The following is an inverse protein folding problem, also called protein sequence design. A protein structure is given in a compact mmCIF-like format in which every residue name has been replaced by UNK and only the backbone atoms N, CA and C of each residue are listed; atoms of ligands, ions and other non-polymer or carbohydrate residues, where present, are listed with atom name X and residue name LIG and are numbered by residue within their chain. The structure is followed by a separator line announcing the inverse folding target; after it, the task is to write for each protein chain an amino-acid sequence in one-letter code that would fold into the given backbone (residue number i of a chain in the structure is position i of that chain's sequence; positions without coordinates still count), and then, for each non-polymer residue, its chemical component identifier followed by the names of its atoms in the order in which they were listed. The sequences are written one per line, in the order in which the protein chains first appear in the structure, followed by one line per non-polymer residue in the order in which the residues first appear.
data_IF_360691241590
#
_entry.id   IF_360691241590
#
_cell.length_a   1.000
_cell.length_b   1.000
_cell.length_c   1.000
_cell.angle_alpha   90.00
_cell.angle_beta   90.00
_cell.angle_gamma   90.00
#
_symmetry.space_group_name_H-M   'P 1'
#
loop_
_entity.id
_entity.type
_entity.pdbx_description
1 polymer ?
#
# COMPACT_ATOMS: atom_id res chain seq x y z
N UNK A 1 13.89 30.31 1.04
CA UNK A 1 12.95 29.42 1.23
C UNK A 1 12.27 28.87 0.07
N UNK A 2 11.70 30.00 -0.92
CA UNK A 2 11.28 29.91 -2.23
C UNK A 2 11.76 28.62 -3.17
N UNK A 3 12.88 28.76 -2.94
CA UNK A 3 13.89 27.67 -3.79
C UNK A 3 13.74 26.88 -2.92
N UNK A 4 14.44 26.56 -2.05
CA UNK A 4 13.98 25.10 -1.13
C UNK A 4 12.58 24.36 -0.79
N UNK A 5 11.75 25.33 -1.22
CA UNK A 5 10.43 24.82 -1.62
C UNK A 5 10.38 24.38 -2.82
N UNK A 6 11.03 24.70 -3.72
CA UNK A 6 10.90 24.57 -5.33
C UNK A 6 12.17 23.45 -5.26
N UNK A 7 12.71 22.67 -4.21
CA UNK A 7 13.78 21.75 -4.06
C UNK A 7 12.91 20.60 -3.38
N UNK A 8 12.10 20.83 -1.96
CA UNK A 8 11.09 19.46 -1.86
C UNK A 8 9.79 19.27 -2.58
N UNK A 9 9.41 20.38 -3.12
CA UNK A 9 8.76 19.99 -4.64
C UNK A 9 9.53 19.26 -6.07
N UNK A 10 10.87 19.42 -5.69
CA UNK A 10 11.25 18.53 -6.60
C UNK A 10 11.31 17.14 -6.19
N UNK A 11 11.69 16.76 -5.22
CA UNK A 11 11.97 15.75 -4.53
C UNK A 11 9.89 15.03 -4.56
N UNK A 12 9.07 15.78 -4.37
CA UNK A 12 8.00 15.24 -4.00
C UNK A 12 7.20 15.34 -5.14
N UNK A 13 7.58 16.45 -6.61
CA UNK A 13 6.94 16.76 -7.75
C UNK A 13 7.00 16.53 -9.07
N UNK A 14 8.66 16.18 -8.83
CA UNK A 14 9.03 15.74 -10.36
C UNK A 14 8.59 14.26 -10.58
N UNK A 15 7.50 14.56 -11.21
CA UNK A 15 6.73 13.14 -11.85
C UNK A 15 6.34 11.96 -11.15
N UNK A 16 5.27 11.94 -10.15
CA UNK A 16 4.72 10.93 -9.73
C UNK A 16 5.66 10.59 -8.22
N UNK A 17 4.98 10.58 -7.28
CA UNK A 17 5.82 10.00 -6.28
C UNK A 17 5.65 8.24 -6.09
N UNK A 18 4.92 7.82 -7.23
CA UNK A 18 5.30 6.45 -7.92
C UNK A 18 6.34 5.97 -8.12
N UNK A 19 7.14 6.85 -7.70
CA UNK A 19 8.62 5.94 -7.93
C UNK A 19 9.71 6.88 -6.97
N UNK A 20 9.50 6.61 -5.97
CA UNK A 20 10.42 6.70 -5.20
C UNK A 20 11.73 5.72 -5.00
N UNK A 21 11.02 4.61 -5.61
CA UNK A 21 11.87 3.50 -5.99
C UNK A 21 12.66 3.77 -7.50
N UNK A 22 12.76 5.25 -8.06
CA UNK A 22 13.68 5.38 -8.97
C UNK A 22 15.31 5.87 -8.44
N UNK A 23 15.32 6.22 -7.60
CA UNK A 23 16.76 6.85 -6.87
C UNK A 23 17.38 5.71 -6.92
N UNK A 24 18.46 5.38 -7.61
CA UNK A 24 19.54 4.66 -7.03
C UNK A 24 20.43 5.51 -6.47
N UNK A 25 20.53 6.55 -5.87
CA UNK A 25 21.43 8.16 -5.33
C UNK A 25 20.11 8.52 -3.96
N UNK A 26 20.48 7.39 -3.42
CA UNK A 26 19.62 7.75 -1.67
C UNK A 26 20.26 8.88 -1.28
N UNK A 27 21.24 9.62 -1.45
CA UNK A 27 22.15 10.46 -0.98
C UNK A 27 21.44 11.59 -1.18
N UNK A 28 20.48 12.11 -1.84
CA UNK A 28 19.36 13.31 -1.73
C UNK A 28 18.45 13.06 -0.31
N UNK A 29 18.46 12.35 0.36
CA UNK A 29 17.35 12.38 1.58
C UNK A 29 19.10 12.44 2.71
N UNK A 30 19.92 12.21 2.70
CA UNK A 30 20.76 13.25 3.55
C UNK A 30 21.12 13.84 3.23
N UNK A 31 21.50 14.76 2.33
CA UNK A 31 21.50 16.28 2.04
C UNK A 31 21.29 17.05 2.87
N UNK A 32 21.56 17.89 3.48
CA UNK A 32 21.65 18.80 4.89
C UNK A 32 21.04 19.83 4.19
N UNK A 33 20.45 21.06 4.64
CA UNK A 33 20.22 22.61 3.78
C UNK A 33 21.27 23.46 4.79
N UNK A 34 21.39 24.91 4.37
CA UNK A 34 21.87 25.66 5.49
C UNK A 34 21.73 25.54 7.01
N UNK A 35 20.78 25.42 7.25
CA UNK A 35 19.96 25.08 8.69
C UNK A 35 20.25 23.32 9.39
N UNK A 36 20.82 22.77 8.23
CA UNK A 36 21.59 21.55 9.10
C UNK A 36 20.62 20.16 8.68
N UNK A 37 19.02 20.81 8.34
CA UNK A 37 18.00 19.81 7.95
C UNK A 37 18.22 19.16 6.94
N UNK A 38 17.40 18.26 6.87
CA UNK A 38 17.12 17.08 5.81
C UNK A 38 16.05 16.95 5.20
N UNK A 39 15.66 16.45 3.62
CA UNK A 39 14.07 16.49 3.18
C UNK A 39 13.12 15.99 4.04
N UNK A 40 13.80 14.71 4.85
CA UNK A 40 13.20 13.82 6.05
C UNK A 40 12.81 14.39 7.13
N UNK A 41 13.41 15.57 7.49
CA UNK A 41 13.12 16.16 8.81
C UNK A 41 12.03 17.22 8.49
N UNK A 42 11.95 17.67 6.75
CA UNK A 42 10.92 18.56 6.60
C UNK A 42 9.66 17.77 6.29
N UNK A 43 9.98 16.43 6.41
CA UNK A 43 8.76 15.35 5.82
C UNK A 43 8.33 15.25 7.38
N UNK A 44 8.77 14.90 8.40
CA UNK A 44 8.35 14.82 10.00
C UNK A 44 7.67 16.09 10.44
N UNK A 45 8.19 17.28 10.23
CA UNK A 45 7.40 18.95 10.61
C UNK A 45 6.12 18.63 9.84
N UNK A 46 6.08 17.93 8.88
CA UNK A 46 4.50 18.04 8.42
C UNK A 46 3.25 17.06 8.76
N UNK A 47 2.09 17.85 9.49
CA UNK A 47 1.02 16.73 9.61
C UNK A 47 0.73 15.91 8.66
N UNK A 48 0.02 14.72 9.02
CA UNK A 48 -0.44 13.90 7.70
C UNK A 48 -1.49 14.70 6.94
N UNK A 49 -2.40 15.74 7.39
CA UNK A 49 -3.37 15.97 6.59
C UNK A 49 -2.25 16.64 4.93
N UNK A 50 -1.19 17.32 4.98
CA UNK A 50 0.02 18.32 4.81
C UNK A 50 0.27 17.34 3.86
N UNK A 51 0.55 15.74 4.00
CA UNK A 51 1.27 14.52 3.59
C UNK A 51 0.74 14.59 2.54
N UNK A 52 -1.00 13.91 2.80
CA UNK A 52 -2.01 13.30 2.00
C UNK A 52 -2.50 14.42 0.74
N UNK A 53 -2.42 15.61 1.21
CA UNK A 53 -2.33 16.38 0.36
C UNK A 53 -1.62 16.58 -0.76
N UNK A 54 -0.59 16.91 -0.25
CA UNK A 54 0.98 16.66 -1.44
C UNK A 54 0.68 15.55 -2.02
N UNK A 55 0.44 14.01 -1.73
CA UNK A 55 0.60 13.03 -2.37
C UNK A 55 -0.81 13.00 -3.47
N UNK A 56 -1.67 13.71 -2.92
CA UNK A 56 -3.05 13.90 -3.94
C UNK A 56 -3.54 12.22 -3.69
N UNK A 57 -3.71 12.23 -2.92
CA UNK A 57 -4.06 10.82 -2.15
C UNK A 57 -5.79 10.83 -1.46
N UNK A 58 -6.55 10.70 -2.09
CA UNK A 58 -8.02 10.26 -1.53
C UNK A 58 -8.12 9.28 -0.48
N UNK A 59 -8.31 9.48 0.76
CA UNK A 59 -8.42 8.32 2.09
C UNK A 59 -10.25 7.31 1.79
N UNK A 60 -10.07 6.29 1.49
CA UNK A 60 -10.95 5.34 0.91
C UNK A 60 -11.05 3.93 1.74
N UNK A 61 -11.97 3.22 2.74
CA UNK A 61 -11.78 1.82 3.11
C UNK A 61 -12.67 0.83 1.86
N UNK A 62 -13.17 1.02 1.16
CA UNK A 62 -13.50 0.45 0.35
C UNK A 62 -12.73 0.42 -1.10
N UNK A 63 -12.88 -0.98 -1.49
CA UNK A 63 -12.76 -1.10 -3.14
C UNK A 63 -13.53 0.03 -3.93
N UNK A 64 -12.94 1.15 -4.48
CA UNK A 64 -14.01 1.15 -5.87
C UNK A 64 -13.50 0.73 -7.17
N UNK A 65 -14.68 0.04 -8.32
CA UNK A 65 -14.62 -0.17 -9.38
C UNK A 65 -14.48 0.83 -10.04
N UNK A 66 -13.84 0.44 -11.34
CA UNK A 66 -14.03 1.79 -12.28
C UNK A 66 -15.15 2.06 -13.26
N UNK A 67 -15.85 0.73 -13.35
CA UNK A 67 -16.85 0.92 -14.01
C UNK A 67 -17.64 0.08 -13.86
N UNK A 68 -19.17 0.23 -13.61
CA UNK A 68 -19.78 -0.71 -13.22
C UNK A 68 -20.17 -2.23 -13.58
N UNK A 69 -19.89 -2.27 -14.81
CA UNK A 69 -19.89 -3.36 -15.16
C UNK A 69 -18.20 -4.63 -14.79
N UNK A 70 -17.05 -4.19 -14.58
CA UNK A 70 -16.36 -4.85 -14.14
C UNK A 70 -16.74 -5.00 -12.77
N UNK A 71 -17.69 -4.18 -11.33
CA UNK A 71 -18.09 -4.51 -10.22
C UNK A 71 -19.38 -5.79 -10.84
N UNK A 72 -20.44 -5.61 -11.87
CA UNK A 72 -21.09 -7.05 -11.82
C UNK A 72 -20.09 -8.18 -12.21
N UNK A 73 -19.44 -7.92 -13.53
CA UNK A 73 -18.73 -9.28 -13.61
C UNK A 73 -18.12 -10.21 -12.30
N UNK A 74 -17.62 -8.91 -11.64
CA UNK A 74 -17.16 -9.90 -10.48
C UNK A 74 -18.01 -10.42 -9.57
N UNK A 75 -18.67 -9.93 -9.35
CA UNK A 75 -20.11 -10.30 -8.19
C UNK A 75 -20.76 -11.86 -8.92
N UNK A 76 -20.89 -11.52 -10.43
CA UNK A 76 -21.28 -12.65 -11.17
C UNK A 76 -20.56 -14.30 -10.90
N UNK A 77 -19.09 -14.17 -10.91
CA UNK A 77 -18.19 -14.93 -11.11
C UNK A 77 -16.99 -15.31 -10.17
N UNK A 78 -16.83 -14.23 -8.94
CA UNK A 78 -16.07 -14.52 -8.11
C UNK A 78 -15.95 -16.13 -7.41
N UNK A 79 -17.39 -16.20 -6.93
CA UNK A 79 -17.58 -17.24 -5.99
C UNK A 79 -17.72 -18.31 -6.29
N UNK A 80 -17.89 -19.02 -7.69
CA UNK A 80 -17.87 -20.37 -8.32
C UNK A 80 -16.27 -21.06 -8.32
N UNK A 81 -15.56 -19.76 -8.00
CA UNK A 81 -14.06 -20.22 -8.35
C UNK A 81 -12.95 -20.64 -7.32
N UNK A 82 -13.80 -19.84 -6.24
CA UNK A 82 -12.52 -19.70 -4.69
C UNK A 82 -12.94 -20.43 -3.95
N UNK A 83 -11.36 -21.00 -3.42
CA UNK A 83 -11.19 -21.86 -2.68
C UNK A 83 -11.25 -21.63 -0.90
N UNK A 84 -11.16 -23.26 -0.46
CA UNK A 84 -12.29 -23.39 1.16
C UNK A 84 -11.47 -21.86 2.09
N UNK A 85 -10.28 -22.04 1.80
CA UNK A 85 -9.29 -21.54 2.88
C UNK A 85 -9.39 -19.81 2.85
N UNK A 86 -10.10 -19.12 1.62
CA UNK A 86 -10.05 -17.97 1.41
C UNK A 86 -11.30 -17.30 1.99
N UNK A 87 -12.54 -18.69 2.12
CA UNK A 87 -14.06 -18.54 2.76
C UNK A 87 -13.50 -18.41 4.46
N UNK A 88 -12.42 -19.58 4.39
CA UNK A 88 -12.46 -19.73 6.07
C UNK A 88 -11.87 -18.19 6.69
N UNK A 89 -10.51 -18.05 6.16
CA UNK A 89 -10.27 -16.46 6.62
C UNK A 89 -11.21 -15.24 6.53
N UNK A 90 -12.33 -15.03 5.74
CA UNK A 90 -13.16 -14.14 5.49
C UNK A 90 -14.03 -14.47 6.61
N UNK A 91 -14.63 -15.82 6.67
CA UNK A 91 -15.40 -16.00 8.11
C UNK A 91 -14.71 -15.46 9.59
N UNK A 92 -13.36 -15.92 9.76
CA UNK A 92 -12.70 -15.35 10.80
C UNK A 92 -12.54 -14.10 11.20
N UNK A 93 -12.23 -13.41 10.21
CA UNK A 93 -11.76 -11.96 10.17
C UNK A 93 -12.98 -11.50 9.85
N UNK A 94 -14.69 -11.76 9.94
CA UNK A 94 -15.99 -11.32 9.59
C UNK A 94 -15.78 -9.67 9.93
N UNK A 95 -15.66 -9.57 11.65
CA UNK A 95 -16.23 -8.69 11.95
C UNK A 95 -15.35 -7.41 11.85
N UNK A 96 -13.82 -7.38 11.30
CA UNK A 96 -12.85 -6.47 11.01
C UNK A 96 -12.96 -6.06 10.13
N UNK A 97 -13.47 -7.00 8.71
CA UNK A 97 -13.65 -6.85 7.42
C UNK A 97 -14.86 -6.20 7.48
N UNK A 98 -15.80 -5.93 7.96
CA UNK A 98 -17.35 -5.62 7.71
C UNK A 98 -17.39 -4.09 8.41
N UNK A 99 -16.85 -3.90 9.39
CA UNK A 99 -16.73 -2.53 10.48
C UNK A 99 -15.36 -1.95 10.59
N UNK A 100 -14.36 -2.80 9.94
CA UNK A 100 -12.86 -1.77 9.73
C UNK A 100 -12.73 -1.75 10.80
N UNK A 101 -12.17 -2.92 11.71
CA UNK A 101 -11.75 -2.70 13.50
C UNK A 101 -10.32 -2.98 12.73
N UNK A 102 -8.92 -2.54 12.85
CA UNK A 102 -7.88 -2.26 12.84
C UNK A 102 -7.37 -1.53 13.95
N UNK A 103 -5.86 -1.79 14.31
CA UNK A 103 -5.10 -1.55 15.19
C UNK A 103 -4.91 0.10 15.21
N UNK A 104 -4.48 0.71 16.11
CA UNK A 104 -3.97 2.04 16.53
C UNK A 104 -2.73 1.95 15.62
N UNK A 105 -2.42 2.31 14.26
CA UNK A 105 -1.24 2.42 13.43
C UNK A 105 -1.18 3.84 13.05
N UNK A 106 0.21 4.52 12.20
CA UNK A 106 0.47 5.91 12.48
C UNK A 106 1.67 5.72 10.72
N UNK A 107 0.95 6.81 9.99
CA UNK A 107 1.83 6.78 8.93
C UNK A 107 3.23 7.65 9.70
N UNK A 108 4.55 7.49 9.29
CA UNK A 108 5.77 7.98 9.58
C UNK A 108 6.77 7.91 8.41
N UNK A 109 7.77 8.93 8.70
CA UNK A 109 8.71 8.44 7.67
C UNK A 109 9.40 7.33 8.12
N UNK A 110 9.77 6.45 6.95
CA UNK A 110 10.49 4.88 6.86
C UNK A 110 12.15 5.25 7.45
N UNK A 111 11.96 4.44 7.76
CA UNK A 111 14.20 4.02 7.70
C UNK A 111 14.44 3.55 6.58
N UNK A 112 14.01 2.98 5.70
CA UNK A 112 13.62 2.40 4.57
C UNK A 112 13.80 3.88 3.33
N UNK A 113 14.47 3.96 2.49
CA UNK A 113 14.64 4.92 1.17
C UNK A 113 13.36 5.00 0.61
N UNK A 114 12.15 3.84 1.08
CA UNK A 114 11.27 3.93 0.27
C UNK A 114 9.97 5.28 0.81
N UNK A 115 9.98 6.61 1.72
CA UNK A 115 9.76 7.42 1.96
C UNK A 115 9.09 7.49 3.31
N UNK A 116 7.74 7.15 3.19
CA UNK A 116 6.80 6.83 4.25
C UNK A 116 6.05 5.09 4.61
N UNK A 117 6.34 4.67 5.81
CA UNK A 117 6.17 3.34 6.50
C UNK A 117 4.71 3.39 7.11
N UNK A 118 3.97 2.34 7.52
CA UNK A 118 3.40 1.84 8.56
C UNK A 118 3.20 1.63 9.74
N UNK A 119 3.55 1.88 10.77
CA UNK A 119 3.90 1.84 12.14
C UNK A 119 2.85 1.38 12.90
N UNK A 120 2.96 0.87 14.02
CA UNK A 120 2.30 0.30 14.94
C UNK A 120 2.03 1.94 15.90
N UNK A 121 1.41 1.98 16.93
CA UNK A 121 1.07 2.61 17.59
C UNK A 121 0.58 2.27 19.15
N UNK A 122 0.30 0.89 19.00
CA UNK A 122 0.13 -0.11 20.47
C UNK A 122 0.68 -0.91 19.47
N UNK A 123 1.01 -2.38 20.80
CA UNK A 123 1.36 -3.85 20.38
C UNK A 123 0.04 -4.47 20.01
N UNK A 124 0.59 -5.35 18.32
CA UNK A 124 -0.24 -5.95 17.44
C UNK A 124 -0.13 -7.34 18.14
N UNK A 125 -0.94 -8.37 18.27
CA UNK A 125 -0.44 -9.44 18.46
C UNK A 125 -0.38 -10.21 17.05
N UNK A 126 -0.21 -11.65 17.20
CA UNK A 126 -0.43 -12.60 15.75
C UNK A 126 -1.37 -12.52 15.27
N UNK A 127 -1.78 -12.80 14.22
CA UNK A 127 -2.84 -12.82 13.69
C UNK A 127 -3.30 -12.54 13.72
N UNK A 128 -3.12 -11.04 13.47
CA UNK A 128 -4.20 -9.74 14.07
C UNK A 128 -4.66 -8.83 12.50
N UNK A 129 -5.72 -8.61 12.42
CA UNK A 129 -6.51 -8.11 10.77
C UNK A 129 -5.73 -6.64 10.78
N UNK A 130 -4.94 -6.11 9.87
CA UNK A 130 -4.47 -4.84 9.69
C UNK A 130 -5.06 -4.00 8.57
N UNK A 131 -5.94 -4.57 7.92
CA UNK A 131 -6.44 -3.66 7.09
C UNK A 131 -6.79 -4.86 5.57
N UNK A 132 -7.82 -4.19 4.83
CA UNK A 132 -7.65 -4.18 3.53
C UNK A 132 -6.97 -3.31 2.37
N UNK A 133 -5.96 -4.11 1.83
CA UNK A 133 -5.62 -2.98 0.30
C UNK A 133 -7.07 -2.72 0.02
N UNK A 134 -7.35 -1.50 -0.29
CA UNK A 134 -8.23 -0.85 -0.97
C UNK A 134 -7.70 0.14 -1.95
N UNK A 135 -8.36 0.64 -3.17
CA UNK A 135 -7.61 1.26 -4.31
C UNK A 135 -8.98 1.22 -5.38
N UNK A 136 -8.65 1.66 -6.88
CA UNK A 136 -9.36 1.74 -7.80
C UNK A 136 -9.30 0.42 -8.66
N UNK A 137 -10.15 -0.44 -8.54
CA UNK A 137 -10.26 -1.71 -9.24
C UNK A 137 -10.46 -1.47 -10.41
N UNK A 138 -9.64 -1.93 -11.82
CA UNK A 138 -9.75 -1.36 -12.98
C UNK A 138 -8.77 -2.74 -13.90
N UNK A 139 -9.04 -2.57 -15.42
CA UNK A 139 -7.96 -3.30 -15.95
C UNK A 139 -6.71 -3.12 -16.04
N UNK A 140 -5.61 -3.85 -15.93
CA UNK A 140 -4.32 -3.45 -15.92
C UNK A 140 -4.26 -3.15 -17.47
N UNK A 141 -3.02 -1.99 -17.88
CA UNK A 141 -2.67 -1.15 -18.67
C UNK A 141 -0.79 -1.61 -18.67
N UNK A 142 -0.59 -2.75 -19.48
CA UNK A 142 0.84 -3.12 -20.05
C UNK A 142 1.78 -2.74 -19.90
N UNK A 143 1.39 -0.86 -20.95
CA UNK A 143 1.91 0.10 -20.91
C UNK A 143 2.33 0.79 -19.79
N UNK A 144 1.27 1.29 -19.43
CA UNK A 144 1.23 2.48 -17.92
C UNK A 144 1.58 1.84 -17.06
N UNK A 145 1.30 0.49 -16.60
CA UNK A 145 1.17 -0.10 -15.33
C UNK A 145 2.61 -0.28 -14.98
N UNK A 146 4.10 -0.40 -15.89
CA UNK A 146 5.10 -1.37 -15.78
C UNK A 146 5.95 -0.64 -14.65
N UNK A 147 6.12 0.20 -13.83
CA UNK A 147 6.53 1.19 -12.87
C UNK A 147 6.03 1.57 -11.70
N UNK A 148 4.59 1.27 -11.61
CA UNK A 148 3.69 1.39 -10.69
C UNK A 148 3.76 0.41 -9.75
N UNK A 149 3.82 1.09 -8.59
CA UNK A 149 4.41 0.07 -7.17
C UNK A 149 3.25 0.01 -6.32
N UNK A 150 1.60 0.89 -6.74
CA UNK A 150 0.63 0.89 -6.17
C UNK A 150 0.02 -0.04 -6.40
N UNK A 151 0.44 -1.17 -7.35
CA UNK A 151 -0.95 -1.99 -7.89
C UNK A 151 -0.31 -3.49 -7.55
N UNK A 152 -1.76 -3.69 -6.86
CA UNK A 152 -1.61 -5.12 -6.57
C UNK A 152 -3.19 -5.95 -7.27
N UNK A 153 -2.11 -7.32 -7.69
CA UNK A 153 -3.33 -7.83 -9.01
C UNK A 153 -4.52 -8.48 -8.04
N UNK A 154 -5.70 -7.93 -8.60
CA UNK A 154 -7.11 -8.31 -8.10
C UNK A 154 -6.78 -9.91 -7.87
N UNK A 155 -7.35 -10.42 -7.02
CA UNK A 155 -7.45 -11.60 -6.75
C UNK A 155 -8.53 -13.00 -7.54
N UNK A 156 -8.53 -12.29 -8.38
CA UNK A 156 -9.49 -13.23 -9.89
C UNK A 156 -8.51 -13.71 -11.08
N UNK A 157 -9.30 -15.04 -11.25
CA UNK A 157 -8.53 -15.82 -12.77
C UNK A 157 -9.67 -15.46 -13.54
N UNK A 158 -9.82 -15.00 -14.48
CA UNK A 158 -10.45 -14.48 -15.60
C UNK A 158 -9.40 -14.42 -16.95
N UNK A 159 -10.00 -14.79 -17.74
CA UNK A 159 -9.50 -14.90 -19.26
C UNK A 159 -9.29 -13.89 -20.27
N UNK A 160 -9.73 -13.18 -20.02
CA UNK A 160 -9.67 -11.13 -20.87
C UNK A 160 -9.19 -10.27 -20.37
N UNK A 161 -8.99 -9.93 -19.00
CA UNK A 161 -7.98 -8.74 -18.31
C UNK A 161 -7.54 -9.26 -17.11
N UNK A 162 -6.64 -9.03 -16.73
CA UNK A 162 -5.97 -8.70 -15.60
C UNK A 162 -6.24 -7.10 -15.07
N UNK A 163 -7.18 -7.35 -13.64
CA UNK A 163 -7.53 -6.76 -12.82
C UNK A 163 -6.71 -6.62 -11.76
N UNK A 164 -6.80 -4.99 -11.49
CA UNK A 164 -5.46 -4.79 -10.75
C UNK A 164 -6.33 -4.03 -9.28
N UNK A 165 -6.09 -3.85 -8.42
CA UNK A 165 -6.22 -2.70 -7.09
C UNK A 165 -5.16 -1.59 -7.60
N UNK A 166 -5.56 0.19 -8.10
CA UNK A 166 -4.71 0.55 -7.83
C UNK A 166 -4.75 1.63 -6.76
N UNK A 167 -3.88 1.62 -5.96
CA UNK A 167 -3.99 2.71 -4.46
C UNK A 167 -3.09 3.55 -5.01
N UNK A 168 -2.63 4.35 -5.86
CA UNK A 168 -1.95 5.72 -6.52
C UNK A 168 -2.57 6.75 -5.99
N UNK A 169 -3.97 6.87 -5.95
CA UNK A 169 -4.60 7.94 -6.37
C UNK A 169 -5.88 8.27 -4.82
N UNK A 170 -6.24 6.73 -4.79
CA UNK A 170 -7.21 6.19 -3.55
C UNK A 170 -6.90 5.05 -3.10
N UNK A 171 -6.96 5.01 -1.57
CA UNK A 171 -6.42 4.02 -0.98
C UNK A 171 -6.32 4.18 0.51
N UNK A 172 -5.79 3.35 1.35
CA UNK A 172 -5.74 3.90 2.86
C UNK A 172 -4.57 3.76 3.40
N UNK A 173 -4.18 3.03 4.91
CA UNK A 173 -3.17 3.26 5.58
C UNK A 173 -2.05 2.08 5.07
N UNK A 174 -3.05 1.08 4.54
CA UNK A 174 -2.10 -0.27 4.38
C UNK A 174 -1.68 -0.10 2.90
N UNK A 175 -1.34 1.12 1.89
CA UNK A 175 -0.55 1.59 1.00
C UNK A 175 0.83 1.90 0.99
N UNK A 176 1.17 2.30 2.60
CA UNK A 176 1.78 2.63 3.39
C UNK A 176 2.82 1.58 4.27
N UNK A 177 2.46 0.26 4.16
CA UNK A 177 3.25 -1.04 4.16
C UNK A 177 4.42 -1.23 3.30
N UNK A 178 5.55 -1.02 3.84
CA UNK A 178 7.07 -1.13 2.98
C UNK A 178 7.38 -2.97 3.46
N UNK A 179 8.21 -3.02 1.98
CA UNK A 179 8.92 -4.34 1.80
C UNK A 179 9.75 -4.56 2.93
N UNK A 180 10.08 -6.08 3.48
CA UNK A 180 10.93 -6.12 4.01
C UNK A 180 11.52 -8.69 3.65
N UNK A 181 12.67 -8.58 3.38
CA UNK A 181 12.73 -9.78 3.54
C UNK A 181 12.86 -10.79 4.60
N UNK A 182 12.36 -9.76 6.00
CA UNK A 182 11.81 -10.36 7.45
C UNK A 182 10.98 -9.86 7.78
N UNK A 183 9.81 -10.19 7.04
CA UNK A 183 8.67 -9.51 7.45
C UNK A 183 7.97 -9.61 8.93
N UNK A 184 6.74 -9.02 9.12
CA UNK A 184 5.99 -9.04 10.44
C UNK A 184 4.53 -9.31 10.09
N UNK A 185 3.97 -9.01 8.64
CA UNK A 185 2.70 -8.85 8.55
C UNK A 185 3.01 -9.84 6.59
N UNK A 186 1.70 -10.40 6.43
CA UNK A 186 1.31 -11.33 5.07
C UNK A 186 0.54 -10.75 4.51
N UNK A 187 0.04 -10.78 3.23
CA UNK A 187 -0.92 -10.25 2.44
C UNK A 187 -1.88 -11.58 2.27
N UNK A 188 -3.18 -11.83 2.42
CA UNK A 188 -3.57 -12.69 2.09
C UNK A 188 -5.10 -12.04 1.03
N UNK A 189 -5.59 -13.32 -0.19
CA UNK A 189 -6.89 -13.36 -0.50
C UNK A 189 -7.99 -14.01 0.67
N UNK A 190 -9.43 -13.27 0.18
CA UNK A 190 -10.13 -13.59 1.11
C UNK A 190 -11.48 -13.08 0.22
N UNK A 191 -12.89 -13.85 0.36
CA UNK A 191 -13.66 -13.30 -0.12
C UNK A 191 -14.85 -12.95 0.87
N UNK A 192 -15.58 -12.00 0.74
CA UNK A 192 -16.43 -11.05 1.62
C UNK A 192 -17.39 -11.08 0.67
N UNK A 193 -19.04 -11.09 1.14
CA UNK A 193 -19.92 -10.95 0.22
C UNK A 193 -20.20 -10.73 -1.23
N UNK A 194 -19.03 -11.88 -1.91
CA UNK A 194 -19.19 -12.51 -3.16
C UNK A 194 -17.82 -11.58 -3.48
N UNK A 195 -17.10 -10.29 -3.03
CA UNK A 195 -16.36 -9.90 -3.34
C UNK A 195 -15.00 -9.86 -3.06
N UNK A 196 -13.90 -10.68 -3.68
CA UNK A 196 -12.45 -10.83 -3.43
C UNK A 196 -11.68 -9.85 -2.93
N UNK A 197 -11.11 -9.63 -2.18
CA UNK A 197 -10.46 -9.03 -1.04
C UNK A 197 -8.92 -8.95 -0.86
N UNK A 198 -8.03 -8.06 -0.61
CA UNK A 198 -6.58 -8.50 -0.32
C UNK A 198 -6.27 -8.14 1.05
N UNK A 199 -5.90 -8.82 2.25
CA UNK A 199 -5.70 -8.27 3.40
C UNK A 199 -4.27 -8.32 3.93
N UNK A 200 -4.04 -7.45 5.14
CA UNK A 200 -2.67 -7.58 5.63
C UNK A 200 -3.10 -8.46 6.84
N UNK A 201 -2.32 -9.39 7.55
CA UNK A 201 -2.50 -9.76 8.83
C UNK A 201 -0.96 -10.15 8.72
N UNK A 202 -0.76 -9.38 10.71
CA UNK A 202 0.24 -9.78 11.62
C UNK A 202 0.77 -11.22 11.45
N UNK A 203 1.82 -11.73 11.37
CA UNK A 203 2.22 -13.01 11.14
C UNK A 203 3.21 -13.36 12.91
N UNK A 204 3.33 -12.39 13.38
CA UNK A 204 4.01 -11.91 14.93
C UNK A 204 3.26 -11.37 15.75
N UNK A 205 3.73 -11.08 16.57
CA UNK A 205 3.76 -10.37 17.65
C UNK A 205 4.66 -8.56 17.02
N UNK A 206 3.56 -7.86 16.99
CA UNK A 206 4.63 -6.29 16.50
C UNK A 206 4.48 -5.66 17.66
N UNK A 207 5.47 -4.58 18.13
CA UNK A 207 5.67 -4.46 19.33
C UNK A 207 5.40 -2.63 18.59
N UNK A 208 4.38 -1.68 19.87
CA UNK A 208 4.70 -0.45 19.69
C UNK A 208 6.26 0.32 18.68
N UNK A 209 6.19 0.94 18.03
CA UNK A 209 6.63 1.93 17.12
C UNK A 209 7.17 0.92 16.04
N UNK A 210 7.26 -0.21 16.32
CA UNK A 210 7.75 -1.02 14.99
C UNK A 210 6.96 -0.80 13.72
N UNK A 211 8.41 -0.55 12.55
CA UNK A 211 7.28 -0.91 10.87
C UNK A 211 6.44 -1.84 10.60
N UNK A 212 5.40 -1.76 10.43
CA UNK A 212 5.07 -2.72 9.65
C UNK A 212 5.15 -3.59 7.88
N UNK A 213 5.66 -4.65 8.23
CA UNK A 213 6.24 -4.89 6.51
C UNK A 213 5.89 -5.97 6.01
N UNK A 214 5.97 -6.31 4.85
CA UNK A 214 5.43 -7.13 3.91
C UNK A 214 6.61 -8.12 3.27
N UNK A 215 6.55 -9.08 2.86
CA UNK A 215 7.07 -9.45 1.72
C UNK A 215 6.56 -9.68 0.26
N UNK A 216 7.20 -8.94 -0.60
CA UNK A 216 5.87 -8.45 -1.96
C UNK A 216 6.83 -9.63 -2.99
N UNK A 217 7.71 -10.63 -2.90
CA UNK A 217 8.18 -11.44 -3.12
C UNK A 217 9.06 -11.16 -4.64
N UNK A 218 9.89 -11.70 -5.32
CA UNK A 218 10.42 -11.71 -6.31
C UNK A 218 9.68 -11.36 -7.85
N UNK A 219 8.53 -11.41 -7.68
CA UNK A 219 7.72 -11.26 -8.74
C UNK A 219 7.56 -9.79 -9.15
N UNK A 220 6.64 -9.39 -7.94
CA UNK A 220 6.78 -7.74 -7.97
C UNK A 220 7.81 -7.08 -8.39
N UNK A 221 8.87 -7.22 -8.04
CA UNK A 221 10.55 -7.05 -8.41
C UNK A 221 10.88 -6.73 -9.34
N UNK A 222 10.69 -8.06 -9.96
CA UNK A 222 10.85 -8.32 -11.40
C UNK A 222 10.07 -7.51 -12.10
N UNK A 223 8.58 -6.98 -12.00
CA UNK A 223 7.63 -6.23 -12.86
C UNK A 223 8.41 -5.18 -13.07
N UNK A 224 8.80 -4.59 -11.69
CA UNK A 224 9.38 -3.19 -11.82
C UNK A 224 10.73 -2.75 -11.88
N UNK A 225 11.14 -4.39 -12.67
CA UNK A 225 12.96 -3.90 -13.12
C UNK A 225 13.94 -3.67 -11.82
N UNK A 226 13.46 -3.80 -10.48
CA UNK A 226 14.45 -3.90 -9.71
C UNK A 226 15.05 -4.59 -8.42
N UNK A 227 15.82 -4.51 -7.75
CA UNK A 227 16.08 -5.21 -6.98
C UNK A 227 15.97 -5.28 -5.34
N UNK A 228 14.88 -6.09 -4.71
CA UNK A 228 14.69 -5.53 -3.42
C UNK A 228 16.01 -5.13 -2.48
N UNK A 229 15.67 -4.13 -1.77
CA UNK A 229 16.16 -4.20 -0.93
C UNK A 229 16.28 -5.25 0.77
#
# INVERSE_FOLDING_TARGET
MQEKLKFVRKLIFHRNVESLIAINDTSIFSMKDENGLTPIDYLRYLGMNKILQILRLEMNDHLVFEKPHIFKRVLAKSHKKMQTYQKFRASYFSKELDLNLVPKMNIKVSHSPFGFGLFAEENINKNTFLGEYVGLVRPHKASQDKANAYLVKYPVRHFFSRLVIDASKLGNHTRFINHSRTPNCQMFSVIRNKIPRMIFVSTEKIEKGNEIMVDYGNLYWKQLGKIPL
#
